data_IF_900538402892
#
_entry.id   IF_900538402892
#
_cell.length_a   1.000
_cell.length_b   1.000
_cell.length_c   1.000
_cell.angle_alpha   90.00
_cell.angle_beta   90.00
_cell.angle_gamma   90.00
#
_symmetry.space_group_name_H-M   'P 1'
#
loop_
_entity.id
_entity.type
_entity.pdbx_description
1 polymer ?
#
# COMPACT_ATOMS: atom_id res chain seq x y z
N UNK A 1 64.39 15.12 -24.68
CA UNK A 1 63.95 13.53 -24.81
C UNK A 1 63.82 12.95 -24.18
N UNK A 2 64.37 12.27 -22.95
CA UNK A 2 64.52 11.49 -21.89
C UNK A 2 63.09 11.96 -21.00
N UNK A 3 62.80 13.01 -20.89
CA UNK A 3 61.47 13.12 -19.30
C UNK A 3 60.35 12.45 -20.33
N UNK A 4 60.07 12.71 -21.66
CA UNK A 4 59.24 12.35 -22.34
C UNK A 4 59.17 10.87 -22.28
N UNK A 5 60.05 10.07 -22.55
CA UNK A 5 60.19 8.63 -22.75
C UNK A 5 60.00 8.01 -21.17
N UNK A 6 60.70 8.23 -19.84
CA UNK A 6 60.49 7.99 -18.72
C UNK A 6 59.20 8.63 -18.09
N UNK A 7 58.48 9.47 -18.74
CA UNK A 7 56.94 9.31 -17.87
C UNK A 7 56.32 9.32 -19.01
N UNK A 8 56.12 8.60 -20.02
CA UNK A 8 55.14 8.86 -21.14
C UNK A 8 53.80 8.06 -20.87
N UNK A 9 53.47 7.31 -19.21
CA UNK A 9 52.11 6.75 -18.88
C UNK A 9 51.55 8.17 -18.61
N UNK A 10 52.26 9.50 -17.76
CA UNK A 10 51.48 9.87 -17.26
C UNK A 10 51.28 11.55 -18.33
N UNK A 11 51.84 11.40 -19.35
CA UNK A 11 51.61 12.37 -20.80
C UNK A 11 50.50 11.28 -21.55
N UNK A 12 50.11 10.22 -21.40
CA UNK A 12 49.29 9.72 -22.20
C UNK A 12 47.92 10.29 -21.20
N UNK A 13 47.97 9.76 -19.92
CA UNK A 13 46.56 9.92 -18.65
C UNK A 13 46.87 11.63 -19.22
N UNK A 14 47.61 12.68 -19.02
CA UNK A 14 47.48 13.77 -18.79
C UNK A 14 46.44 14.08 -20.13
N UNK A 15 47.14 13.37 -21.54
CA UNK A 15 46.34 14.01 -22.35
C UNK A 15 44.89 13.30 -22.66
N UNK A 16 44.03 12.16 -22.40
CA UNK A 16 43.05 11.35 -22.03
C UNK A 16 42.51 12.35 -21.15
N UNK A 17 42.63 12.98 -20.00
CA UNK A 17 41.94 13.66 -19.19
C UNK A 17 41.39 14.80 -20.09
N UNK A 18 42.01 16.07 -20.77
CA UNK A 18 42.09 17.01 -21.23
C UNK A 18 40.81 16.25 -22.25
N UNK A 19 41.25 15.51 -23.30
CA UNK A 19 39.90 15.33 -24.43
C UNK A 19 38.70 14.56 -23.57
N UNK A 20 38.59 14.21 -22.46
CA UNK A 20 37.38 13.77 -21.63
C UNK A 20 37.13 15.43 -20.93
N UNK A 21 37.93 16.32 -20.84
CA UNK A 21 37.41 17.33 -20.51
C UNK A 21 36.63 18.16 -21.68
N UNK A 22 37.20 18.18 -22.80
CA UNK A 22 36.49 18.77 -24.14
C UNK A 22 34.95 18.15 -24.40
N UNK A 23 35.15 17.15 -24.29
CA UNK A 23 33.83 16.16 -24.37
C UNK A 23 32.62 16.73 -23.42
N UNK A 24 33.23 16.81 -21.84
CA UNK A 24 32.14 17.43 -21.02
C UNK A 24 31.42 19.08 -21.14
N UNK A 25 32.84 19.60 -21.71
CA UNK A 25 32.23 21.26 -22.12
C UNK A 25 31.25 21.54 -22.97
N UNK A 26 31.72 20.05 -24.13
CA UNK A 26 30.74 20.14 -25.65
C UNK A 26 29.28 20.31 -25.02
N UNK A 27 28.94 18.81 -24.13
CA UNK A 27 27.99 18.37 -23.71
C UNK A 27 27.21 19.65 -22.81
N UNK A 28 27.72 19.68 -22.20
CA UNK A 28 27.41 21.56 -21.14
C UNK A 28 26.92 22.43 -22.23
N UNK A 29 27.86 22.53 -23.07
CA UNK A 29 27.19 23.49 -24.33
C UNK A 29 26.11 23.35 -24.99
N UNK A 30 26.35 21.81 -25.95
CA UNK A 30 24.45 21.61 -25.74
C UNK A 30 23.46 22.00 -25.06
N UNK A 31 23.21 21.54 -23.75
CA UNK A 31 22.43 21.24 -23.01
C UNK A 31 22.09 22.82 -22.75
N UNK A 32 22.95 23.65 -22.80
CA UNK A 32 23.29 25.25 -22.40
C UNK A 32 22.17 25.78 -23.87
N UNK A 33 22.46 25.83 -24.63
CA UNK A 33 21.85 26.29 -25.82
C UNK A 33 20.55 25.49 -25.89
N UNK A 34 20.19 24.26 -25.78
CA UNK A 34 18.44 23.85 -25.57
C UNK A 34 17.97 24.60 -24.66
N UNK A 35 18.41 24.90 -23.72
CA UNK A 35 18.18 25.81 -22.66
C UNK A 35 17.51 27.13 -22.77
N UNK A 36 18.44 27.97 -23.97
CA UNK A 36 18.51 29.05 -23.83
C UNK A 36 17.02 28.85 -25.23
N UNK A 37 16.99 28.15 -25.80
CA UNK A 37 15.43 27.81 -27.38
C UNK A 37 14.85 27.80 -26.11
N UNK A 38 14.72 26.76 -25.28
CA UNK A 38 13.40 26.75 -24.64
C UNK A 38 13.25 28.07 -23.50
N UNK A 39 13.47 29.09 -23.35
CA UNK A 39 13.65 30.35 -22.82
C UNK A 39 13.40 31.59 -23.55
N UNK A 40 13.60 31.55 -24.74
CA UNK A 40 13.49 32.24 -25.92
C UNK A 40 11.54 31.69 -26.55
N UNK A 41 11.39 30.48 -26.69
CA UNK A 41 9.87 29.91 -26.74
C UNK A 41 9.28 30.80 -25.50
N UNK A 42 10.05 30.40 -24.25
CA UNK A 42 8.81 30.64 -23.39
C UNK A 42 8.09 31.96 -23.04
N UNK A 43 9.54 33.18 -23.48
CA UNK A 43 9.27 34.68 -24.26
C UNK A 43 8.24 35.03 -24.97
N UNK A 44 8.45 34.24 -26.50
CA UNK A 44 7.70 34.64 -27.19
C UNK A 44 6.15 33.81 -27.06
N UNK A 45 6.04 32.49 -26.01
CA UNK A 45 4.45 32.31 -25.48
C UNK A 45 4.29 33.15 -24.59
N UNK A 46 4.99 33.54 -23.70
CA UNK A 46 4.34 34.86 -22.61
C UNK A 46 3.71 35.96 -23.43
N UNK A 47 5.03 36.54 -24.68
CA UNK A 47 4.13 37.79 -25.02
C UNK A 47 3.02 37.40 -26.15
N UNK A 48 2.80 36.06 -26.75
CA UNK A 48 1.70 35.86 -27.04
C UNK A 48 0.19 35.63 -26.47
N UNK A 49 1.03 35.08 -25.09
CA UNK A 49 -0.56 35.29 -23.91
C UNK A 49 -0.67 36.52 -23.93
N UNK A 50 -0.08 37.38 -23.70
CA UNK A 50 -0.17 39.24 -22.97
C UNK A 50 -0.95 39.62 -24.35
N UNK A 51 -0.79 39.35 -25.98
CA UNK A 51 -0.99 39.63 -27.18
C UNK A 51 -2.34 39.44 -27.23
N UNK A 52 -2.53 38.26 -27.17
CA UNK A 52 -4.13 37.27 -27.10
C UNK A 52 -5.14 37.79 -25.68
N UNK A 53 -4.44 38.45 -24.76
CA UNK A 53 -5.11 39.27 -23.64
C UNK A 53 -5.28 40.41 -23.82
N UNK A 54 -4.72 41.45 -24.61
CA UNK A 54 -4.70 43.11 -25.63
C UNK A 54 -5.68 42.61 -25.98
N UNK A 55 -5.75 41.71 -27.12
CA UNK A 55 -6.49 41.71 -28.39
C UNK A 55 -7.72 41.10 -28.11
N UNK A 56 -9.16 42.29 -27.91
CA UNK A 56 -10.60 42.20 -27.97
C UNK A 56 -11.07 41.16 -28.71
N UNK A 57 -12.04 40.33 -28.89
CA UNK A 57 -12.60 40.59 -27.68
C UNK A 57 -12.32 39.76 -25.98
N UNK A 58 -12.36 40.28 -25.19
CA UNK A 58 -12.26 39.41 -23.93
C UNK A 58 -12.37 38.02 -24.29
N UNK A 59 -11.81 36.62 -23.68
CA UNK A 59 -12.29 35.51 -23.81
C UNK A 59 -13.76 35.16 -23.02
N UNK A 60 -14.85 35.07 -24.39
CA UNK A 60 -16.23 35.43 -24.29
C UNK A 60 -16.63 34.69 -22.73
N UNK A 61 -17.47 35.40 -22.02
CA UNK A 61 -17.41 34.73 -20.38
C UNK A 61 -18.24 33.55 -20.45
N UNK A 62 -18.74 32.95 -21.24
CA UNK A 62 -19.08 31.76 -21.58
C UNK A 62 -18.13 30.48 -21.69
N UNK A 63 -16.68 31.27 -22.36
CA UNK A 63 -15.57 30.45 -22.53
C UNK A 63 -15.03 30.24 -20.77
N UNK A 64 -15.17 31.16 -20.26
CA UNK A 64 -14.41 31.51 -18.42
C UNK A 64 -15.26 30.49 -18.25
N UNK A 65 -16.23 30.03 -18.38
CA UNK A 65 -17.54 29.48 -17.42
C UNK A 65 -17.58 28.20 -18.05
N UNK A 66 -16.83 27.77 -19.18
CA UNK A 66 -16.66 26.30 -19.79
C UNK A 66 -15.47 25.77 -19.13
N UNK A 67 -14.44 27.00 -19.38
CA UNK A 67 -13.19 26.65 -18.71
C UNK A 67 -13.22 25.87 -17.23
N UNK A 68 -13.71 26.75 -16.54
CA UNK A 68 -14.21 26.34 -15.08
C UNK A 68 -15.14 25.39 -14.83
N UNK A 69 -15.97 25.02 -15.45
CA UNK A 69 -16.77 24.02 -15.63
C UNK A 69 -15.88 22.37 -15.86
N UNK A 70 -14.90 22.75 -16.77
CA UNK A 70 -14.21 21.91 -17.20
C UNK A 70 -13.31 20.96 -16.09
N UNK A 71 -12.45 22.24 -15.72
CA UNK A 71 -11.52 22.33 -14.81
C UNK A 71 -12.22 21.83 -13.19
N UNK A 72 -13.51 21.94 -12.57
CA UNK A 72 -14.18 21.35 -11.82
C UNK A 72 -14.77 20.11 -12.11
N UNK A 73 -15.02 19.39 -13.24
CA UNK A 73 -15.37 17.80 -14.24
C UNK A 73 -13.72 17.26 -13.87
N UNK A 74 -12.56 17.89 -14.40
CA UNK A 74 -11.57 17.11 -14.33
C UNK A 74 -11.18 17.04 -13.22
N UNK A 75 -11.05 18.05 -11.73
CA UNK A 75 -11.14 18.12 -10.51
C UNK A 75 -11.41 16.97 -10.04
N UNK A 76 -12.73 16.54 -9.74
CA UNK A 76 -14.21 15.52 -9.12
C UNK A 76 -13.59 14.46 -10.21
N UNK A 77 -13.08 14.59 -11.31
CA UNK A 77 -12.69 13.13 -12.15
C UNK A 77 -11.06 13.13 -11.13
N UNK A 78 -10.41 13.36 -11.18
CA UNK A 78 -9.06 13.35 -10.75
C UNK A 78 -9.28 12.98 -9.30
N UNK A 79 -9.91 13.23 -8.18
CA UNK A 79 -10.25 13.12 -6.79
C UNK A 79 -11.29 11.89 -7.03
N UNK A 80 -11.95 11.36 -7.68
CA UNK A 80 -12.34 9.63 -7.95
C UNK A 80 -11.46 8.89 -8.66
N UNK A 81 -10.21 9.42 -9.51
CA UNK A 81 -9.36 8.40 -9.84
C UNK A 81 -8.37 8.41 -8.38
N UNK A 82 -7.82 9.04 -7.68
CA UNK A 82 -7.70 9.16 -6.31
C UNK A 82 -8.05 8.27 -5.32
N UNK A 83 -9.40 8.74 -5.36
CA UNK A 83 -9.85 7.26 -4.43
C UNK A 83 -9.87 6.00 -4.67
N UNK A 84 -9.45 5.56 -5.99
CA UNK A 84 -9.16 4.39 -6.46
C UNK A 84 -7.75 3.96 -6.27
N UNK A 85 -7.22 4.69 -6.21
CA UNK A 85 -5.64 4.17 -6.43
C UNK A 85 -4.59 4.21 -5.22
N UNK A 86 -4.06 2.95 -4.87
CA UNK A 86 -2.89 3.57 -3.63
C UNK A 86 -3.89 3.50 -2.29
N UNK A 87 -5.19 3.09 -1.97
CA UNK A 87 -5.68 2.91 -0.86
C UNK A 87 -6.20 1.06 -0.39
N UNK A 88 -5.16 0.65 0.54
CA UNK A 88 -5.33 -0.86 0.92
C UNK A 88 -6.33 -1.42 1.44
N UNK A 89 -7.66 -0.46 2.22
CA UNK A 89 -8.40 -0.85 2.59
C UNK A 89 -9.69 -0.21 1.91
N UNK A 90 -9.56 0.35 0.84
CA UNK A 90 -10.70 0.84 0.38
C UNK A 90 -11.91 -0.37 0.15
N UNK A 91 -11.85 -1.25 -0.26
CA UNK A 91 -12.81 -2.35 -0.56
C UNK A 91 -13.55 -3.16 0.79
N UNK A 92 -12.60 -2.80 1.99
CA UNK A 92 -13.33 -2.93 3.32
C UNK A 92 -13.95 -1.92 3.86
N UNK A 93 -13.23 -0.85 3.26
CA UNK A 93 -14.60 0.35 3.71
C UNK A 93 -15.52 0.73 2.67
N UNK A 94 -15.66 0.35 1.31
CA UNK A 94 -16.74 0.05 0.72
C UNK A 94 -18.13 -0.75 1.25
N UNK A 95 -17.35 -1.81 1.72
CA UNK A 95 -18.35 -2.80 2.04
C UNK A 95 -18.86 -2.47 3.88
N UNK A 96 -17.74 -1.63 4.53
CA UNK A 96 -18.59 -0.80 5.65
C UNK A 96 -19.20 -0.07 5.29
N UNK A 97 -18.96 1.09 4.43
CA UNK A 97 -19.88 1.65 4.12
C UNK A 97 -21.26 1.43 3.81
N UNK A 98 -21.39 0.27 2.96
CA UNK A 98 -22.46 -0.36 2.10
C UNK A 98 -23.46 -1.44 3.26
N UNK A 99 -22.96 -1.41 4.35
CA UNK A 99 -23.50 -2.18 5.62
C UNK A 99 -24.33 -1.15 6.75
N UNK A 100 -23.67 0.21 6.60
CA UNK A 100 -24.18 1.15 7.11
C UNK A 100 -25.36 1.98 6.19
N UNK A 101 -25.46 0.97 4.70
CA UNK A 101 -26.31 1.94 4.17
C UNK A 101 -25.93 3.55 3.49
N UNK A 102 -24.91 3.76 3.72
CA UNK A 102 -24.09 5.32 3.13
C UNK A 102 -23.44 5.09 2.42
N UNK A 103 -22.91 5.75 1.72
CA UNK A 103 -22.12 5.96 0.45
C UNK A 103 -20.62 6.24 1.39
N UNK A 104 -19.37 5.97 0.32
CA UNK A 104 -18.34 5.87 0.92
C UNK A 104 -17.62 6.99 1.26
N UNK A 105 -17.93 8.17 0.03
CA UNK A 105 -18.24 10.12 0.19
C UNK A 105 -18.68 10.04 0.96
N UNK A 106 -19.61 10.16 2.05
CA UNK A 106 -20.82 10.29 2.58
C UNK A 106 -19.94 9.92 3.87
N UNK A 107 -19.30 9.08 4.06
CA UNK A 107 -18.94 8.22 5.45
C UNK A 107 -17.53 8.83 5.75
N UNK A 108 -16.50 9.08 4.94
CA UNK A 108 -15.37 10.06 4.45
C UNK A 108 -15.61 11.71 5.14
N UNK A 109 -16.51 12.20 4.51
CA UNK A 109 -17.26 13.41 5.25
C UNK A 109 -17.46 13.75 6.36
N UNK A 110 -18.90 12.62 6.85
CA UNK A 110 -18.84 12.45 7.98
C UNK A 110 -17.70 12.47 9.17
N UNK A 111 -16.77 11.41 8.61
CA UNK A 111 -15.80 11.10 9.80
C UNK A 111 -14.65 12.61 10.02
N UNK A 112 -14.29 13.29 8.71
CA UNK A 112 -13.71 14.50 8.65
C UNK A 112 -14.29 15.80 9.78
N UNK A 113 -15.33 15.88 9.22
CA UNK A 113 -16.36 16.53 9.86
C UNK A 113 -16.35 16.25 11.92
N UNK A 114 -16.51 15.24 12.06
CA UNK A 114 -16.34 14.88 13.31
C UNK A 114 -15.03 15.04 14.09
N UNK A 115 -14.06 14.43 13.37
CA UNK A 115 -12.83 14.69 13.82
C UNK A 115 -12.67 16.75 14.00
N UNK A 116 -13.15 17.02 12.87
CA UNK A 116 -12.70 18.40 12.68
C UNK A 116 -13.36 19.34 14.15
N UNK A 117 -14.49 18.86 14.37
CA UNK A 117 -14.91 19.13 15.45
C UNK A 117 -14.82 19.27 16.97
N UNK A 118 -13.99 17.90 17.11
CA UNK A 118 -13.23 16.95 18.33
C UNK A 118 -12.04 17.17 18.76
N UNK A 119 -11.21 17.44 17.37
CA UNK A 119 -9.51 17.25 17.47
C UNK A 119 -8.95 17.70 18.44
N UNK A 120 -9.73 19.05 19.12
CA UNK A 120 -9.09 20.20 20.08
C UNK A 120 -9.37 19.58 21.69
N UNK A 121 -10.05 18.05 21.97
CA UNK A 121 -10.63 18.11 23.18
C UNK A 121 -10.82 16.36 23.70
N UNK A 122 -10.52 15.19 22.38
CA UNK A 122 -10.29 14.20 22.83
C UNK A 122 -9.50 13.09 22.34
N UNK A 123 -9.07 12.47 22.51
CA UNK A 123 -8.47 11.13 21.74
C UNK A 123 -9.32 10.82 20.86
N UNK A 124 -8.26 10.69 19.50
CA UNK A 124 -8.75 9.95 18.44
C UNK A 124 -9.63 8.90 18.72
N UNK A 125 -9.29 7.73 18.99
CA UNK A 125 -9.59 7.12 19.51
C UNK A 125 -11.56 7.17 20.27
N UNK A 126 -11.44 8.03 20.82
CA UNK A 126 -12.94 8.42 21.33
C UNK A 126 -13.70 8.96 20.54
N UNK A 127 -12.90 10.24 20.05
CA UNK A 127 -13.51 10.57 18.10
C UNK A 127 -14.48 9.91 17.47
N UNK A 128 -13.24 8.33 17.27
CA UNK A 128 -14.07 7.52 16.36
C UNK A 128 -15.53 6.75 17.18
N UNK A 129 -15.29 6.12 18.10
CA UNK A 129 -16.40 5.49 19.36
C UNK A 129 -17.49 6.58 19.36
N UNK A 130 -17.13 7.46 19.31
CA UNK A 130 -18.19 8.95 18.88
C UNK A 130 -19.12 8.46 17.52
N UNK A 131 -18.04 9.14 17.05
CA UNK A 131 -18.37 8.88 15.32
C UNK A 131 -19.39 7.68 14.95
N UNK A 132 -18.64 6.81 15.20
CA UNK A 132 -19.31 5.28 15.55
C UNK A 132 -20.65 5.58 15.89
N UNK A 133 -21.10 5.82 17.19
CA UNK A 133 -22.55 6.18 17.80
C UNK A 133 -23.26 6.98 16.97
N UNK A 134 -22.47 8.69 16.08
CA UNK A 134 -23.19 9.29 15.74
C UNK A 134 -23.67 8.88 14.06
N UNK A 135 -23.11 8.18 13.64
CA UNK A 135 -23.02 7.75 12.28
C UNK A 135 -24.57 6.69 12.11
N UNK A 136 -24.71 6.18 13.20
CA UNK A 136 -26.18 5.45 13.29
C UNK A 136 -27.46 6.18 13.85
N UNK A 137 -27.18 7.14 14.52
CA UNK A 137 -28.08 8.12 14.94
C UNK A 137 -28.90 9.03 14.03
N UNK A 138 -27.90 8.92 12.79
CA UNK A 138 -28.90 10.04 11.92
C UNK A 138 -30.17 9.62 10.83
N UNK A 139 -30.92 9.22 12.03
CA UNK A 139 -32.34 9.54 11.50
C UNK A 139 -33.31 10.56 12.50
N UNK A 140 -32.74 11.55 12.71
CA UNK A 140 -33.69 12.65 13.87
C UNK A 140 -32.71 14.05 12.92
N UNK A 141 -34.32 15.01 12.51
CA UNK A 141 -33.99 16.45 12.68
C UNK A 141 -33.42 16.81 13.80
N UNK A 142 -32.25 17.47 14.00
CA UNK A 142 -32.21 18.76 15.46
C UNK A 142 -33.19 19.03 15.78
N UNK A 143 -33.84 19.18 17.49
CA UNK A 143 -34.75 20.29 18.26
C UNK A 143 -33.60 21.52 17.97
N UNK A 144 -34.86 21.68 17.22
CA UNK A 144 -34.14 23.30 16.93
C UNK A 144 -34.28 23.86 18.55
N UNK A 145 -33.01 24.92 18.74
CA UNK A 145 -32.64 25.39 20.02
C UNK A 145 -33.70 26.41 20.00
N UNK A 146 -35.51 26.19 20.37
CA UNK A 146 -35.78 27.14 20.46
C UNK A 146 -36.08 28.00 21.87
N UNK A 147 -35.67 29.27 21.55
CA UNK A 147 -34.92 30.13 22.56
C UNK A 147 -36.37 30.24 23.65
N UNK A 148 -36.08 31.27 24.45
CA UNK A 148 -36.88 31.94 26.04
C UNK A 148 -37.25 31.25 26.62
N UNK A 149 -36.48 31.69 27.26
CA UNK A 149 -37.00 30.95 28.98
C UNK A 149 -38.07 32.81 29.41
N UNK A 150 -39.08 32.50 29.84
CA UNK A 150 -39.88 33.32 30.46
C UNK A 150 -39.32 33.90 31.58
N UNK A 151 -39.58 34.84 32.01
CA UNK A 151 -39.13 35.43 33.46
C UNK A 151 -40.68 35.11 33.75
N UNK A 152 -40.89 34.44 35.23
CA UNK A 152 -42.25 34.34 35.50
C UNK A 152 -41.94 35.23 37.26
N UNK A 153 -42.89 36.01 37.01
CA UNK A 153 -42.71 36.72 38.45
C UNK A 153 -43.80 36.06 39.56
N UNK A 154 -43.61 35.73 40.71
CA UNK A 154 -44.35 35.23 41.88
C UNK A 154 -44.87 36.03 42.11
N UNK A 155 -46.14 35.99 42.26
CA UNK A 155 -47.30 36.92 42.85
C UNK A 155 -48.38 35.29 43.80
N UNK A 156 -48.44 35.32 44.82
CA UNK A 156 -49.00 34.35 45.91
C UNK A 156 -50.19 34.83 46.28
N UNK A 157 -51.51 34.08 45.36
CA UNK A 157 -52.48 34.06 46.14
C UNK A 157 -53.18 33.00 45.84
N UNK A 158 -53.84 32.45 46.89
CA UNK A 158 -55.60 31.63 46.78
C UNK A 158 -56.03 30.94 46.28
N UNK A 159 -56.17 29.69 46.29
CA UNK A 159 -57.33 28.17 46.41
C UNK A 159 -58.23 28.45 45.13
N UNK A 160 -58.47 27.36 44.38
CA UNK A 160 -59.79 26.58 44.04
C UNK A 160 -58.96 25.46 43.86
N UNK A 161 -59.35 24.21 44.65
CA UNK A 161 -59.98 23.08 44.32
C UNK A 161 -61.16 22.82 43.07
N UNK A 162 -60.51 22.22 41.98
CA UNK A 162 -61.45 21.89 41.19
C UNK A 162 -60.37 20.91 39.82
N UNK A 163 -61.29 20.01 39.87
CA UNK A 163 -60.50 18.78 38.95
C UNK A 163 -59.25 17.88 39.03
N UNK A 164 -58.98 16.84 40.17
CA UNK A 164 -58.18 15.78 40.70
C UNK A 164 -57.98 14.85 39.83
N UNK A 165 -59.40 14.53 39.02
CA UNK A 165 -59.42 13.26 38.07
C UNK A 165 -59.04 13.52 36.68
N UNK A 166 -59.36 15.11 36.42
CA UNK A 166 -58.34 15.03 34.69
C UNK A 166 -57.34 15.20 34.82
N UNK A 167 -56.44 15.87 35.93
CA UNK A 167 -55.01 15.76 36.19
C UNK A 167 -54.95 14.51 36.08
N UNK A 168 -55.10 13.59 36.95
CA UNK A 168 -54.75 12.47 37.12
C UNK A 168 -54.44 11.98 35.91
N UNK A 169 -55.88 12.12 35.00
CA UNK A 169 -56.29 11.43 33.52
C UNK A 169 -54.99 11.93 32.34
N UNK A 170 -54.97 13.19 32.56
CA UNK A 170 -53.75 13.78 31.80
C UNK A 170 -52.29 13.43 32.14
N UNK A 171 -51.93 13.18 33.71
CA UNK A 171 -50.48 12.42 34.21
C UNK A 171 -50.47 11.16 33.38
N UNK A 172 -51.63 10.51 33.45
CA UNK A 172 -51.26 8.98 33.57
C UNK A 172 -51.04 8.60 31.74
N UNK A 173 -51.91 9.38 30.84
CA UNK A 173 -51.60 9.80 28.82
C UNK A 173 -50.23 9.76 28.79
N UNK A 174 -49.88 11.23 29.85
CA UNK A 174 -48.38 11.26 29.57
C UNK A 174 -47.05 10.58 30.28
N UNK A 175 -47.37 9.79 30.78
CA UNK A 175 -46.66 8.79 31.60
C UNK A 175 -46.77 7.40 30.28
N UNK A 176 -47.74 7.33 29.70
CA UNK A 176 -48.00 6.30 28.47
C UNK A 176 -47.49 6.72 27.44
N UNK A 177 -47.40 7.85 27.18
CA UNK A 177 -46.98 8.17 25.85
C UNK A 177 -45.00 8.56 26.09
N UNK A 178 -45.15 8.46 27.47
CA UNK A 178 -43.27 8.60 27.26
C UNK A 178 -42.84 7.51 27.75
N UNK A 179 -43.53 6.38 28.18
CA UNK A 179 -42.89 4.85 28.31
C UNK A 179 -43.49 4.47 26.82
N UNK A 180 -44.44 4.54 26.08
CA UNK A 180 -44.02 3.97 24.09
C UNK A 180 -42.85 4.87 23.92
N UNK A 181 -42.47 6.34 23.75
CA UNK A 181 -41.60 6.84 22.75
C UNK A 181 -39.92 6.26 23.64
N UNK A 182 -39.71 5.41 25.06
CA UNK A 182 -38.82 5.02 25.60
C UNK A 182 -38.66 3.34 24.99
N UNK A 183 -40.04 2.81 24.76
CA UNK A 183 -39.72 1.76 23.97
C UNK A 183 -39.45 1.85 22.49
N UNK A 184 -39.91 2.86 21.95
CA UNK A 184 -39.41 2.94 20.44
C UNK A 184 -37.78 3.44 20.37
N UNK A 185 -37.49 4.14 21.16
CA UNK A 185 -36.02 4.73 21.33
C UNK A 185 -35.34 3.00 21.61
N UNK A 186 -35.85 2.67 22.73
CA UNK A 186 -35.28 1.24 23.05
C UNK A 186 -34.96 0.19 21.69
N UNK A 187 -35.74 0.11 21.36
CA UNK A 187 -36.06 -0.72 19.89
C UNK A 187 -34.84 -0.42 19.06
N UNK A 188 -35.45 1.13 18.66
CA UNK A 188 -34.07 1.94 17.37
C UNK A 188 -32.86 1.63 18.14
N UNK A 189 -32.55 1.54 19.10
CA UNK A 189 -31.40 1.81 19.22
C UNK A 189 -30.44 0.17 19.64
N UNK A 190 -31.57 -0.88 19.79
CA UNK A 190 -31.03 -2.18 19.46
C UNK A 190 -30.90 -2.23 18.13
N UNK A 191 -31.90 -1.80 17.12
CA UNK A 191 -31.83 -1.96 15.25
C UNK A 191 -30.30 -1.61 15.19
N UNK A 192 -29.59 -0.43 15.50
CA UNK A 192 -28.80 0.58 15.42
C UNK A 192 -27.51 -0.06 15.70
N UNK A 193 -27.64 -0.48 16.93
CA UNK A 193 -26.27 -1.40 17.67
C UNK A 193 -26.06 -2.66 16.65
N UNK A 194 -26.68 -3.20 16.05
CA UNK A 194 -27.11 -4.72 15.10
C UNK A 194 -26.97 -3.96 13.34
N UNK A 195 -26.83 -2.80 13.37
CA UNK A 195 -26.18 -2.37 12.07
C UNK A 195 -25.05 -1.83 12.41
N UNK A 196 -24.20 -1.36 13.40
CA UNK A 196 -22.45 -1.30 13.42
C UNK A 196 -22.45 -2.64 13.43
N UNK A 197 -22.57 -4.10 14.25
CA UNK A 197 -22.26 -4.92 14.44
C UNK A 197 -21.82 -5.53 12.93
N UNK A 198 -23.05 -5.32 12.26
CA UNK A 198 -23.28 -5.93 11.01
C UNK A 198 -21.92 -5.63 9.84
N UNK A 199 -21.91 -4.15 9.96
CA UNK A 199 -20.75 -3.16 9.38
C UNK A 199 -19.41 -3.14 9.60
N UNK A 200 -19.03 -3.91 11.07
CA UNK A 200 -17.62 -4.19 11.34
C UNK A 200 -17.27 -5.64 10.72
N UNK A 201 -18.31 -6.44 10.76
CA UNK A 201 -18.41 -7.80 10.32
C UNK A 201 -18.04 -7.77 8.89
N UNK A 202 -18.45 -6.62 7.69
CA UNK A 202 -18.64 -6.64 6.74
C UNK A 202 -17.53 -6.19 6.31
N UNK A 203 -16.35 -4.90 6.68
CA UNK A 203 -15.48 -5.07 7.16
C UNK A 203 -14.59 -5.89 7.26
N UNK A 204 -14.77 -6.78 8.39
CA UNK A 204 -13.36 -8.25 8.79
C UNK A 204 -13.76 -9.01 7.94
N UNK A 205 -14.57 -9.45 6.92
CA UNK A 205 -14.81 -9.93 6.20
C UNK A 205 -14.00 -9.74 4.84
N UNK A 206 -14.08 -9.18 4.83
CA UNK A 206 -13.24 -8.43 3.57
C UNK A 206 -11.86 -8.04 3.93
N UNK A 207 -10.95 -7.65 5.12
CA UNK A 207 -9.61 -7.47 5.74
C UNK A 207 -9.28 -8.65 6.04
N UNK A 208 -9.93 -9.84 6.36
CA UNK A 208 -9.27 -11.14 6.77
C UNK A 208 -8.40 -12.04 5.62
N UNK A 209 -9.21 -12.01 4.39
CA UNK A 209 -8.58 -12.25 3.06
C UNK A 209 -7.23 -11.96 2.89
N UNK A 210 -6.56 -10.78 3.14
CA UNK A 210 -5.77 -9.68 3.11
C UNK A 210 -4.80 -9.43 4.43
N UNK A 211 -5.26 -9.71 5.54
CA UNK A 211 -4.07 -9.55 6.73
C UNK A 211 -4.18 -10.39 7.71
N UNK A 212 -3.41 -10.41 7.98
CA UNK A 212 -2.39 -11.51 9.05
C UNK A 212 -2.70 -10.98 10.61
N UNK A 213 -2.62 -9.54 10.85
CA UNK A 213 -2.82 -8.58 11.82
C UNK A 213 -4.08 -9.39 12.76
N UNK A 214 -4.19 -9.34 14.11
CA UNK A 214 -5.38 -9.71 14.91
C UNK A 214 -6.59 -8.99 14.30
N UNK A 215 -7.63 -9.39 14.32
CA UNK A 215 -8.46 -8.50 14.35
C UNK A 215 -9.66 -8.70 15.47
N UNK A 216 -9.22 -8.22 16.25
CA UNK A 216 -10.09 -7.93 17.67
C UNK A 216 -10.74 -6.64 18.00
N UNK A 217 -11.85 -6.28 18.35
CA UNK A 217 -12.19 -4.95 18.20
C UNK A 217 -11.36 -3.88 18.31
N UNK A 218 -10.13 -3.94 19.23
CA UNK A 218 -9.57 -2.60 19.06
C UNK A 218 -8.50 -2.68 17.65
N UNK A 219 -7.95 -3.02 17.09
CA UNK A 219 -7.42 -3.22 15.99
C UNK A 219 -8.46 -3.26 14.83
N UNK A 220 -9.42 -3.36 14.87
CA UNK A 220 -10.26 -3.32 13.34
C UNK A 220 -10.93 -2.03 13.73
N UNK A 221 -11.02 -1.49 14.78
CA UNK A 221 -11.01 0.31 14.34
C UNK A 221 -10.13 0.72 14.56
N UNK A 222 -8.65 0.86 14.57
CA UNK A 222 -7.68 1.38 13.93
C UNK A 222 -7.96 0.98 12.43
N UNK A 223 -7.95 0.23 12.21
CA UNK A 223 -7.60 -0.15 10.63
C UNK A 223 -9.13 0.45 9.74
N UNK A 224 -10.23 0.71 10.50
CA UNK A 224 -11.23 1.33 9.89
C UNK A 224 -10.53 2.48 9.73
N UNK A 225 -10.08 3.22 10.67
CA UNK A 225 -9.77 4.49 11.39
C UNK A 225 -8.81 4.84 9.84
N UNK A 226 -7.70 4.18 9.94
CA UNK A 226 -6.94 4.22 8.98
C UNK A 226 -7.17 4.27 7.47
N UNK A 227 -8.18 3.22 6.96
CA UNK A 227 -9.44 3.19 5.72
C UNK A 227 -9.55 4.82 5.60
N UNK A 228 -10.06 5.26 6.57
CA UNK A 228 -10.60 7.05 6.38
C UNK A 228 -9.63 8.07 6.57
N UNK A 229 -7.84 7.62 6.80
CA UNK A 229 -7.31 8.41 6.47
C UNK A 229 -6.47 9.11 7.83
N UNK A 230 -6.83 8.30 8.67
CA UNK A 230 -6.09 8.21 9.66
C UNK A 230 -4.85 7.64 10.19
N UNK A 231 -3.41 7.98 9.41
CA UNK A 231 -2.28 7.15 9.90
C UNK A 231 -2.57 6.48 11.60
N UNK A 232 -2.08 5.20 11.63
CA UNK A 232 -2.19 4.61 13.00
C UNK A 232 -0.99 5.37 13.64
N UNK A 233 -1.27 5.52 14.78
CA UNK A 233 -0.09 5.81 16.36
C UNK A 233 0.25 5.02 17.15
N UNK A 234 1.03 4.98 17.96
CA UNK A 234 1.25 4.00 18.83
C UNK A 234 2.22 4.19 19.51
N UNK A 235 3.21 4.16 20.80
CA UNK A 235 4.55 4.11 21.40
C UNK A 235 5.28 3.38 21.00
N UNK A 236 7.00 3.79 20.66
CA UNK A 236 7.92 2.93 20.26
C UNK A 236 7.88 1.60 20.42
N UNK A 237 7.85 1.92 21.85
CA UNK A 237 7.63 0.22 22.61
C UNK A 237 6.14 -0.68 22.14
N UNK A 238 5.13 -0.12 22.03
CA UNK A 238 4.01 -0.50 21.39
C UNK A 238 4.54 -1.31 19.53
N UNK A 239 5.02 -0.54 19.12
CA UNK A 239 5.83 -0.77 17.94
C UNK A 239 6.67 -1.91 17.94
N UNK A 240 7.35 -1.55 18.67
CA UNK A 240 8.72 -2.61 18.67
C UNK A 240 8.03 -3.97 18.90
N UNK A 241 7.19 -4.03 19.51
CA UNK A 241 6.42 -5.35 20.14
C UNK A 241 5.01 -6.06 18.58
N UNK A 242 4.64 -4.75 17.77
CA UNK A 242 3.72 -5.14 16.54
C UNK A 242 5.04 -5.57 15.72
N UNK A 243 6.32 -5.12 15.49
CA UNK A 243 7.49 -5.39 14.48
C UNK A 243 7.44 -7.05 14.53
N UNK A 244 7.84 -7.22 16.22
CA UNK A 244 7.76 -8.25 16.25
C UNK A 244 7.30 -9.45 16.04
N UNK A 245 5.77 -9.07 16.55
CA UNK A 245 4.68 -10.19 16.03
C UNK A 245 4.16 -9.91 15.00
N UNK A 246 4.11 -9.74 13.96
CA UNK A 246 4.25 -9.33 12.41
C UNK A 246 5.20 -9.98 11.79
N UNK A 247 6.64 -10.10 12.20
CA UNK A 247 7.68 -10.86 11.49
C UNK A 247 7.26 -12.42 11.88
N UNK A 248 7.18 -12.51 13.28
CA UNK A 248 6.97 -14.11 13.48
C UNK A 248 5.57 -14.36 12.92
N UNK A 249 4.57 -14.11 12.77
CA UNK A 249 3.17 -13.83 11.60
C UNK A 249 3.67 -13.91 10.19
N UNK A 250 4.49 -13.40 9.39
CA UNK A 250 4.97 -13.81 8.33
C UNK A 250 5.48 -14.32 7.82
N UNK A 251 6.40 -14.71 8.66
CA UNK A 251 7.67 -16.39 8.97
C UNK A 251 6.23 -17.25 9.10
N UNK A 252 5.54 -17.46 10.03
CA UNK A 252 4.55 -18.62 9.64
C UNK A 252 3.77 -18.65 8.22
N UNK A 253 2.92 -17.34 7.60
CA UNK A 253 2.59 -17.08 6.51
C UNK A 253 3.28 -18.11 5.19
N UNK A 254 4.28 -17.75 5.59
CA UNK A 254 5.33 -18.40 4.41
C UNK A 254 5.35 -19.96 4.14
N UNK A 255 4.99 -20.90 5.99
CA UNK A 255 5.57 -22.25 6.33
C UNK A 255 4.47 -22.91 5.43
N UNK A 256 3.35 -22.28 6.26
CA UNK A 256 1.65 -22.98 6.07
C UNK A 256 0.95 -23.01 4.61
N UNK A 257 0.97 -24.41 4.21
CA UNK A 257 0.13 -24.78 3.11
C UNK A 257 -1.25 -24.53 2.91
N UNK A 258 -1.98 -23.99 1.79
CA UNK A 258 -3.46 -24.27 2.39
C UNK A 258 -4.19 -24.63 1.20
N UNK A 259 -5.00 -25.09 0.72
CA UNK A 259 -5.99 -25.76 -0.30
C UNK A 259 -5.80 -24.54 -1.66
N UNK A 260 -5.41 -23.09 -1.82
CA UNK A 260 -5.02 -22.41 -3.09
C UNK A 260 -3.53 -21.60 -2.46
N UNK A 261 -2.64 -21.80 -1.93
CA UNK A 261 -1.72 -21.30 -1.32
C UNK A 261 -0.51 -22.16 -0.92
N UNK A 262 0.90 -22.11 -1.95
CA UNK A 262 1.46 -22.94 -1.89
C UNK A 262 2.68 -22.62 -0.63
N UNK A 263 3.49 -23.52 -0.11
CA UNK A 263 4.51 -23.11 1.01
C UNK A 263 5.46 -22.28 -0.16
N UNK A 264 6.10 -21.58 1.08
CA UNK A 264 7.49 -20.37 0.17
C UNK A 264 8.79 -20.54 0.99
N UNK A 265 9.91 -20.98 0.06
CA UNK A 265 10.75 -21.47 0.79
C UNK A 265 11.74 -20.03 0.79
N UNK A 266 12.23 -20.11 1.84
CA UNK A 266 13.11 -18.95 2.38
C UNK A 266 14.37 -18.95 3.75
N UNK A 267 15.46 -18.46 3.05
CA UNK A 267 16.23 -19.02 3.94
C UNK A 267 16.32 -19.04 5.58
N UNK A 268 16.68 -19.83 6.18
CA UNK A 268 16.90 -20.23 7.27
C UNK A 268 17.14 -19.06 8.25
N UNK A 269 16.83 -18.40 9.14
CA UNK A 269 17.48 -17.66 10.23
C UNK A 269 17.99 -16.00 9.62
N UNK A 270 17.17 -15.50 8.97
CA UNK A 270 17.18 -14.27 8.21
C UNK A 270 15.89 -13.38 8.30
N UNK A 271 16.35 -12.50 8.80
CA UNK A 271 15.62 -11.03 9.16
C UNK A 271 14.85 -10.55 8.36
N UNK A 272 14.06 -11.39 7.42
CA UNK A 272 13.84 -11.01 5.73
C UNK A 272 12.23 -10.03 6.04
N UNK A 273 11.86 -9.89 6.99
CA UNK A 273 10.67 -9.21 7.12
C UNK A 273 10.75 -7.99 8.15
N UNK A 274 11.88 -7.92 8.56
CA UNK A 274 12.00 -7.48 9.93
C UNK A 274 13.09 -5.98 8.70
N UNK A 275 11.90 -4.94 9.37
CA UNK A 275 11.31 -3.61 8.36
C UNK A 275 12.46 -2.51 9.18
N UNK A 276 12.64 -2.49 10.66
CA UNK A 276 13.13 -1.91 11.48
C UNK A 276 13.99 -2.87 12.60
N UNK A 277 15.43 -2.38 12.78
CA UNK A 277 15.87 -2.94 13.98
C UNK A 277 16.80 -1.89 14.48
N UNK A 278 15.90 -2.29 16.48
CA UNK A 278 16.19 -1.34 16.98
C UNK A 278 14.66 -0.31 17.50
N UNK A 279 15.21 0.86 18.34
CA UNK A 279 14.13 1.39 18.97
C UNK A 279 13.23 2.10 17.35
N UNK A 280 11.86 2.13 17.42
CA UNK A 280 11.52 3.14 16.10
C UNK A 280 11.06 4.66 16.80
N UNK A 281 11.40 5.77 16.18
CA UNK A 281 10.88 6.93 16.51
C UNK A 281 9.85 7.26 16.35
N UNK A 282 8.65 7.91 16.94
CA UNK A 282 7.51 8.40 17.17
C UNK A 282 7.07 8.41 15.23
N UNK A 283 7.88 9.14 14.57
CA UNK A 283 7.64 9.34 13.38
C UNK A 283 7.87 8.63 12.24
N UNK A 284 8.46 8.01 12.43
CA UNK A 284 8.58 6.89 11.24
C UNK A 284 7.50 5.78 11.65
N UNK A 285 6.62 5.65 12.72
CA UNK A 285 5.91 4.39 13.30
C UNK A 285 4.75 4.36 12.23
N UNK A 286 4.26 5.49 11.44
CA UNK A 286 3.02 5.20 10.36
C UNK A 286 3.89 4.81 9.31
N UNK A 287 5.51 4.95 8.88
CA UNK A 287 5.55 4.68 7.68
C UNK A 287 6.17 2.91 7.84
N UNK A 288 6.65 2.66 9.08
CA UNK A 288 6.73 1.56 9.16
C UNK A 288 5.90 0.35 8.93
N UNK A 289 4.06 1.08 9.60
CA UNK A 289 3.37 -0.02 9.37
C UNK A 289 2.99 0.02 7.96
N UNK A 290 3.06 1.39 6.99
CA UNK A 290 2.91 1.00 5.72
C UNK A 290 4.07 0.21 5.07
N UNK A 291 5.46 -0.30 5.79
CA UNK A 291 5.52 -1.10 5.06
C UNK A 291 5.51 -2.70 4.91
N UNK A 292 4.86 -2.90 6.68
CA UNK A 292 4.31 -4.10 6.70
C UNK A 292 3.32 -4.94 6.06
N UNK A 293 2.16 -3.76 5.47
CA UNK A 293 1.12 -3.60 5.13
C UNK A 293 1.58 -3.98 3.18
N UNK A 294 2.33 -3.93 3.19
CA UNK A 294 3.36 -4.27 1.63
C UNK A 294 3.67 -5.92 1.55
N UNK A 295 4.34 -5.39 3.14
CA UNK A 295 4.98 -7.47 3.09
C UNK A 295 3.67 -8.22 3.27
N UNK A 296 2.73 -8.00 3.54
CA UNK A 296 1.59 -9.10 3.93
C UNK A 296 0.89 -9.63 2.30
N UNK A 297 1.10 -8.06 1.80
CA UNK A 297 0.13 -8.39 0.44
C UNK A 297 1.19 -9.45 -0.67
N UNK A 298 2.44 -8.46 -0.54
CA UNK A 298 4.06 -9.30 -1.73
C UNK A 298 4.15 -10.97 -1.16
N UNK A 299 3.73 -11.07 0.22
CA UNK A 299 3.79 -12.63 0.68
C UNK A 299 2.48 -13.47 -0.13
N UNK A 300 1.07 -12.81 0.01
CA UNK A 300 -0.06 -13.73 -0.36
C UNK A 300 0.26 -13.84 -2.09
N UNK A 301 0.89 -12.09 -2.37
CA UNK A 301 0.52 -12.79 -4.04
C UNK A 301 1.82 -13.92 -4.55
N UNK A 302 3.02 -14.13 -3.65
CA UNK A 302 4.07 -14.97 -4.18
C UNK A 302 3.17 -16.06 -3.71
N UNK A 303 2.93 -16.41 -2.67
CA UNK A 303 2.23 -17.56 -2.83
C UNK A 303 1.08 -18.54 -3.03
N UNK A 304 -0.08 -17.24 -4.05
CA UNK A 304 -0.80 -17.15 -4.69
C UNK A 304 -0.51 -17.89 -6.43
N UNK A 305 0.63 -17.17 -6.23
CA UNK A 305 1.06 -17.19 -7.82
C UNK A 305 2.04 -18.56 -8.07
N UNK A 306 2.37 -19.40 -6.89
CA UNK A 306 3.20 -20.45 -6.20
C UNK A 306 4.24 -20.57 -6.87
N UNK A 307 5.35 -19.25 -6.70
CA UNK A 307 6.29 -19.07 -6.84
C UNK A 307 7.04 -20.14 -5.41
N UNK A 308 8.30 -20.58 -5.73
CA UNK A 308 8.93 -21.89 -5.05
C UNK A 308 10.14 -21.17 -3.73
N UNK A 309 10.17 -20.34 -3.78
CA UNK A 309 11.20 -19.21 -3.03
C UNK A 309 11.72 -17.78 -2.94
N UNK A 310 11.80 -17.39 -2.06
CA UNK A 310 12.04 -15.82 -1.81
C UNK A 310 13.48 -15.81 -1.03
N UNK A 311 14.55 -15.62 -1.71
CA UNK A 311 15.83 -15.29 -1.75
C UNK A 311 16.35 -14.43 -0.79
N UNK A 312 15.55 -12.89 -1.38
CA UNK A 312 15.59 -12.19 -0.38
C UNK A 312 14.68 -10.44 -0.64
N UNK A 313 13.99 -9.92 0.04
CA UNK A 313 13.24 -8.80 0.27
C UNK A 313 13.93 -7.61 1.33
N UNK A 314 14.21 -6.83 0.70
CA UNK A 314 14.78 -5.18 1.19
C UNK A 314 14.14 -4.28 0.48
N UNK A 315 13.92 -3.55 1.55
CA UNK A 315 13.33 -1.57 1.26
C UNK A 315 14.55 -1.38 0.63
N UNK A 316 14.91 -0.38 -0.15
CA UNK A 316 16.02 0.51 -0.70
C UNK A 316 15.91 1.44 0.24
N UNK A 317 14.58 2.29 0.89
CA UNK A 317 14.56 3.21 2.07
C UNK A 317 13.40 2.93 2.57
N UNK A 318 13.82 3.29 3.97
CA UNK A 318 13.08 3.21 4.74
C UNK A 318 11.73 4.73 4.57
N UNK A 319 12.13 5.93 4.66
CA UNK A 319 11.24 6.92 4.55
C UNK A 319 9.99 6.87 3.73
N UNK A 320 10.36 6.11 2.14
CA UNK A 320 10.17 6.45 1.14
C UNK A 320 10.17 7.18 0.11
N UNK A 321 9.15 8.09 -1.03
CA UNK A 321 9.38 8.93 -1.64
C UNK A 321 8.07 9.50 -1.49
N UNK A 322 7.84 11.24 -1.52
CA UNK A 322 6.87 11.49 -1.44
C UNK A 322 6.68 12.86 -2.40
N UNK A 323 5.66 12.43 -3.71
CA UNK A 323 5.24 13.00 -4.53
C UNK A 323 3.80 13.39 -5.28
N UNK A 324 3.22 14.53 -4.99
CA UNK A 324 1.68 14.39 -5.85
C UNK A 324 0.71 13.62 -4.52
N UNK A 325 0.97 14.31 -3.47
CA UNK A 325 0.11 13.41 -2.63
C UNK A 325 0.37 11.92 -2.49
N UNK A 326 1.41 11.21 -3.72
CA UNK A 326 1.43 9.46 -2.84
C UNK A 326 2.71 9.79 -2.53
N UNK A 327 3.08 8.23 -1.70
CA UNK A 327 4.13 7.85 -1.10
C UNK A 327 4.59 6.73 -2.26
N UNK A 328 5.65 6.52 -2.36
CA UNK A 328 6.33 5.41 -2.96
C UNK A 328 7.46 4.93 -2.03
N UNK A 329 7.21 3.07 -2.12
CA UNK A 329 8.33 2.57 -1.19
C UNK A 329 8.92 1.90 -2.14
N UNK A 330 9.99 2.03 -2.13
CA UNK A 330 11.11 1.03 -3.64
C UNK A 330 11.23 -0.45 -2.52
N UNK A 331 11.23 -1.60 -3.49
CA UNK A 331 11.81 -2.55 -2.66
C UNK A 331 13.08 -3.30 -3.99
N UNK A 332 13.69 -4.23 -3.41
CA UNK A 332 14.70 -5.26 -3.94
C UNK A 332 14.28 -6.50 -3.59
N UNK A 333 13.48 -7.43 -4.59
CA UNK A 333 13.40 -8.70 -4.14
C UNK A 333 14.32 -9.58 -5.21
N UNK A 334 14.82 -10.73 -4.88
CA UNK A 334 15.05 -11.94 -5.37
C UNK A 334 14.08 -13.32 -5.06
N UNK A 335 13.29 -13.67 -6.34
CA UNK A 335 12.58 -14.65 -6.30
C UNK A 335 12.84 -16.36 -6.90
N UNK A 336 12.55 -17.25 -6.69
CA UNK A 336 13.09 -18.57 -7.09
C UNK A 336 12.19 -19.34 -7.48
N UNK A 337 11.79 -20.00 -8.89
CA UNK A 337 10.67 -20.57 -9.56
C UNK A 337 10.90 -20.86 -10.73
N UNK A 338 10.20 -21.98 -11.28
CA UNK A 338 9.30 -21.81 -12.84
C UNK A 338 9.18 -20.42 -13.48
N UNK A 339 10.02 -20.18 -15.18
CA UNK A 339 9.23 -18.89 -15.99
C UNK A 339 7.49 -18.56 -15.67
N UNK A 340 7.18 -20.07 -15.56
CA UNK A 340 5.35 -19.40 -15.86
C UNK A 340 4.69 -18.79 -13.92
N UNK A 341 5.23 -19.52 -12.99
CA UNK A 341 5.16 -18.90 -11.80
C UNK A 341 5.68 -17.71 -11.77
N UNK A 342 7.05 -17.01 -12.05
CA UNK A 342 6.99 -15.86 -12.35
C UNK A 342 6.36 -14.98 -13.04
N UNK A 343 5.92 -15.62 -14.33
CA UNK A 343 4.92 -14.62 -15.15
C UNK A 343 3.69 -14.07 -14.53
N UNK A 344 3.42 -15.01 -13.80
CA UNK A 344 1.88 -15.07 -12.91
C UNK A 344 2.02 -14.45 -11.63
N UNK A 345 2.98 -14.12 -11.24
CA UNK A 345 3.85 -13.47 -10.19
C UNK A 345 3.60 -11.87 -10.67
N UNK A 346 4.39 -11.44 -11.78
CA UNK A 346 4.49 -10.27 -12.56
C UNK A 346 3.16 -9.79 -12.77
N UNK A 347 2.29 -10.39 -13.66
CA UNK A 347 0.89 -10.41 -14.16
C UNK A 347 -0.11 -9.75 -13.03
N UNK A 348 -0.25 -11.21 -11.55
CA UNK A 348 -0.68 -10.59 -10.45
C UNK A 348 -0.34 -8.80 -9.88
N UNK A 349 1.01 -8.43 -9.46
CA UNK A 349 1.40 -7.17 -9.20
C UNK A 349 0.95 -6.23 -10.34
N UNK A 350 0.78 -6.78 -11.60
CA UNK A 350 0.05 -5.44 -13.09
C UNK A 350 -1.41 -5.39 -12.26
N UNK A 351 -1.84 -6.34 -11.98
CA UNK A 351 -3.42 -6.60 -11.66
C UNK A 351 -3.88 -6.10 -10.83
N UNK A 352 -2.68 -5.54 -9.03
CA UNK A 352 -3.22 -6.05 -8.48
C UNK A 352 -3.55 -4.00 -8.18
N UNK A 353 -4.08 -3.26 -9.16
CA UNK A 353 -4.81 -2.33 -8.88
C UNK A 353 -6.53 -2.11 -9.36
N UNK A 354 -6.56 -3.53 -9.16
CA UNK A 354 -8.24 -3.59 -9.20
C UNK A 354 -8.71 -4.49 -7.69
N UNK A 355 -7.57 -4.40 -7.05
CA UNK A 355 -7.79 -4.34 -5.56
C UNK A 355 -7.08 -3.38 -5.14
N UNK A 356 -7.26 -1.87 -5.54
CA UNK A 356 -6.69 -0.57 -5.29
C UNK A 356 -5.66 -0.65 -4.65
N UNK A 357 -4.46 -1.60 -4.78
CA UNK A 357 -3.00 -1.54 -4.72
C UNK A 357 -2.10 -1.41 -5.88
N UNK A 358 -1.44 -0.78 -5.71
CA UNK A 358 -0.43 -0.08 -7.01
C UNK A 358 1.13 -0.57 -7.04
N UNK A 359 1.43 -1.27 -7.59
CA UNK A 359 2.89 -1.95 -8.03
C UNK A 359 3.60 -1.52 -9.54
N UNK A 360 4.41 -1.07 -9.54
CA UNK A 360 5.03 -0.48 -10.31
C UNK A 360 6.71 -1.00 -10.40
N UNK A 361 6.94 -2.31 -11.59
CA UNK A 361 8.60 -2.62 -11.71
C UNK A 361 8.93 -2.08 -12.46
N UNK A 362 10.34 -1.74 -12.03
CA UNK A 362 11.08 -0.82 -12.64
C UNK A 362 12.25 -1.40 -13.26
N UNK A 363 12.86 -2.61 -12.83
CA UNK A 363 13.98 -3.29 -13.24
C UNK A 363 13.62 -4.92 -13.01
N UNK A 364 13.89 -5.59 -14.11
CA UNK A 364 13.35 -6.83 -14.02
C UNK A 364 14.93 -8.09 -14.52
N UNK A 365 15.42 -8.54 -13.72
CA UNK A 365 16.62 -9.58 -14.28
C UNK A 365 16.34 -11.12 -14.26
N UNK A 366 16.15 -11.90 -15.31
CA UNK A 366 16.28 -13.36 -15.13
C UNK A 366 17.85 -13.66 -15.14
N UNK A 367 17.85 -15.14 -14.34
CA UNK A 367 18.87 -15.62 -14.41
C UNK A 367 18.75 -17.35 -14.28
N UNK A 368 18.93 -18.33 -15.05
CA UNK A 368 19.24 -19.74 -14.72
C UNK A 368 19.71 -19.82 -13.54
N UNK A 369 18.76 -21.16 -12.69
CA UNK A 369 19.87 -21.51 -11.37
C UNK A 369 20.85 -22.10 -11.35
N UNK A 370 20.77 -23.22 -12.88
CA UNK A 370 21.73 -23.88 -13.26
C UNK A 370 21.96 -23.79 -14.30
N UNK A 371 23.25 -23.47 -14.59
CA UNK A 371 24.19 -23.12 -16.17
C UNK A 371 24.68 -24.84 -16.13
N UNK A 372 23.93 -25.75 -17.54
CA UNK A 372 24.75 -26.59 -17.84
C UNK A 372 25.98 -26.95 -18.30
N UNK A 373 25.95 -25.43 -18.74
CA UNK A 373 27.65 -25.56 -18.75
C UNK A 373 29.18 -26.03 -18.16
N UNK A 374 28.26 -25.77 -16.77
CA UNK A 374 29.35 -26.16 -15.59
C UNK A 374 29.27 -27.43 -15.03
N UNK A 375 28.29 -28.25 -16.04
CA UNK A 375 28.58 -29.86 -15.41
C UNK A 375 28.97 -30.58 -16.17
N UNK A 376 29.11 -30.09 -17.51
CA UNK A 376 30.26 -30.21 -18.88
C UNK A 376 31.75 -30.52 -18.78
N UNK A 377 32.02 -29.44 -17.01
CA UNK A 377 33.45 -29.32 -17.30
C UNK A 377 34.30 -29.63 -16.06
N UNK A 378 34.13 -30.61 -15.55
CA UNK A 378 35.25 -31.80 -14.45
C UNK A 378 35.18 -32.71 -14.29
N UNK A 379 35.29 -34.03 -15.64
CA UNK A 379 35.00 -35.00 -15.20
C UNK A 379 36.53 -35.36 -14.21
N UNK A 380 36.66 -35.50 -13.87
CA UNK A 380 37.73 -35.94 -12.57
C UNK A 380 38.51 -37.46 -12.70
N UNK A 381 39.27 -37.29 -13.95
CA UNK A 381 40.35 -38.31 -13.97
C UNK A 381 41.34 -38.62 -12.70
N UNK A 382 40.10 -39.47 -11.81
CA UNK A 382 40.62 -39.96 -10.48
C UNK A 382 40.40 -41.29 -9.81
N UNK A 383 40.02 -42.20 -11.47
CA UNK A 383 39.54 -43.77 -10.68
C UNK A 383 40.99 -44.26 -10.24
N UNK A 384 41.24 -44.88 -8.70
CA UNK A 384 41.99 -45.33 -9.14
C UNK A 384 42.45 -46.51 -9.33
N UNK A 385 43.60 -47.05 -9.53
CA UNK A 385 44.08 -48.73 -10.19
C UNK A 385 43.84 -49.27 -8.52
N UNK A 386 43.06 -50.40 -8.82
CA UNK A 386 43.04 -51.82 -8.19
C UNK A 386 43.06 -53.06 -8.92
N UNK A 387 44.16 -53.35 -8.58
CA UNK A 387 44.72 -54.77 -9.91
C UNK A 387 43.67 -56.03 -9.77
N UNK A 388 43.57 -56.60 -10.44
CA UNK A 388 43.60 -58.32 -10.23
C UNK A 388 44.13 -58.93 -11.52
N UNK A 389 45.22 -60.08 -11.49
CA UNK A 389 45.49 -61.24 -12.05
C UNK A 389 45.97 -60.96 -14.18
N UNK A 390 46.49 -62.15 -14.44
CA UNK A 390 46.78 -62.28 -15.86
C UNK A 390 46.20 -62.92 -16.08
N UNK A 391 45.13 -62.60 -17.61
CA UNK A 391 44.43 -63.14 -18.23
C UNK A 391 45.14 -64.59 -19.20
N UNK A 392 45.02 -65.50 -19.23
CA UNK A 392 45.10 -66.50 -19.93
C UNK A 392 44.87 -66.81 -21.44
N UNK A 393 46.02 -67.08 -22.28
CA UNK A 393 45.95 -67.10 -23.54
C UNK A 393 45.22 -68.00 -24.49
N UNK A 394 44.39 -67.44 -24.52
CA UNK A 394 43.33 -68.87 -25.19
C UNK A 394 41.46 -68.53 -26.01
N UNK A 395 40.80 -67.37 -25.15
CA UNK A 395 39.76 -67.55 -25.68
C UNK A 395 39.41 -66.29 -26.74
N UNK A 396 39.11 -66.32 -27.39
CA UNK A 396 38.64 -65.76 -28.40
C UNK A 396 36.96 -64.83 -28.08
N UNK A 397 37.22 -63.86 -27.74
CA UNK A 397 35.59 -62.98 -27.38
C UNK A 397 35.61 -62.05 -28.53
N UNK A 398 34.26 -62.16 -29.31
CA UNK A 398 34.30 -61.26 -30.22
C UNK A 398 34.33 -59.87 -30.03
N UNK A 399 35.12 -59.31 -31.33
CA UNK A 399 35.24 -57.81 -31.46
C UNK A 399 34.17 -56.93 -31.84
N UNK A 400 33.75 -55.86 -30.54
CA UNK A 400 32.76 -54.94 -30.33
C UNK A 400 32.88 -54.42 -31.90
N UNK A 401 31.19 -54.70 -31.54
CA UNK A 401 30.08 -53.61 -32.47
C UNK A 401 30.47 -52.33 -31.82
N UNK A 402 31.03 -51.19 -31.83
CA UNK A 402 30.57 -49.92 -31.30
C UNK A 402 29.24 -49.05 -31.26
N UNK A 403 29.07 -48.40 -30.23
CA UNK A 403 28.33 -46.79 -31.05
C UNK A 403 26.71 -47.24 -29.95
N UNK A 404 26.66 -46.83 -29.05
CA UNK A 404 25.78 -46.27 -28.82
C UNK A 404 25.97 -45.47 -27.15
N UNK A 405 26.66 -44.03 -26.85
CA UNK A 405 26.75 -43.18 -26.15
C UNK A 405 25.03 -43.23 -25.39
N UNK A 406 24.51 -43.84 -24.72
CA UNK A 406 23.15 -44.18 -23.64
C UNK A 406 23.13 -42.46 -23.43
N UNK A 407 23.50 -41.31 -24.02
CA UNK A 407 23.32 -39.49 -23.29
C UNK A 407 22.97 -39.05 -24.95
N UNK A 408 23.21 -40.17 -26.09
CA UNK A 408 23.10 -39.12 -27.74
C UNK A 408 21.94 -38.99 -28.13
N UNK A 409 21.38 -37.49 -27.75
CA UNK A 409 20.16 -37.82 -28.28
C UNK A 409 18.92 -37.58 -26.69
N UNK A 410 19.58 -37.63 -25.54
CA UNK A 410 18.93 -36.82 -24.24
C UNK A 410 18.60 -35.28 -24.87
N UNK A 411 17.56 -34.76 -24.58
CA UNK A 411 16.76 -33.56 -24.76
C UNK A 411 17.79 -32.09 -23.48
N UNK A 412 18.86 -32.39 -24.38
CA UNK A 412 19.71 -31.51 -23.22
C UNK A 412 19.28 -29.79 -23.06
N UNK A 413 18.31 -29.44 -23.66
CA UNK A 413 17.76 -27.98 -23.23
C UNK A 413 16.17 -28.16 -22.95
N UNK A 414 16.33 -27.97 -21.55
CA UNK A 414 14.95 -28.10 -20.84
C UNK A 414 15.00 -28.48 -19.41
N UNK A 415 15.81 -29.11 -18.52
CA UNK A 415 16.08 -29.92 -17.35
C UNK A 415 15.92 -29.06 -16.06
N UNK A 416 16.20 -28.01 -16.18
CA UNK A 416 15.72 -27.30 -15.64
C UNK A 416 14.89 -25.28 -15.46
N UNK A 417 13.48 -25.66 -15.56
CA UNK A 417 12.56 -24.06 -15.83
C UNK A 417 13.28 -23.21 -14.79
N UNK A 418 13.42 -23.65 -13.72
CA UNK A 418 14.00 -22.63 -12.10
C UNK A 418 14.88 -21.83 -12.87
N UNK A 419 14.19 -20.46 -12.66
CA UNK A 419 15.05 -19.43 -12.69
C UNK A 419 14.88 -18.38 -11.54
N UNK A 420 16.20 -17.63 -11.41
CA UNK A 420 16.30 -16.62 -10.48
C UNK A 420 15.88 -15.20 -10.79
N UNK A 421 15.14 -14.42 -9.96
CA UNK A 421 14.43 -13.45 -10.99
C UNK A 421 14.85 -11.91 -9.86
N UNK A 422 15.68 -11.11 -10.65
CA UNK A 422 15.93 -10.07 -9.38
C UNK A 422 14.88 -9.34 -10.26
N UNK A 423 14.05 -8.79 -9.07
CA UNK A 423 12.98 -7.68 -9.21
C UNK A 423 13.28 -6.64 -8.42
N UNK A 424 13.00 -5.41 -8.94
CA UNK A 424 13.02 -4.08 -8.59
C UNK A 424 11.48 -3.39 -8.73
N UNK A 425 11.22 -3.04 -7.44
CA UNK A 425 9.21 -2.29 -7.61
C UNK A 425 9.24 -1.30 -6.52
N UNK A 426 8.18 -0.50 -7.13
CA UNK A 426 7.62 0.33 -6.12
C UNK A 426 6.21 0.06 -5.77
N UNK A 427 5.84 0.62 -4.48
CA UNK A 427 4.62 0.10 -4.08
C UNK A 427 4.35 1.98 -3.65
N UNK A 428 3.07 2.09 -4.29
CA UNK A 428 2.49 3.43 -4.44
C UNK A 428 1.36 3.62 -3.53
N UNK A 429 1.18 3.96 -2.74
CA UNK A 429 0.24 4.88 -1.35
C UNK A 429 -0.51 6.24 -1.64
N UNK A 430 -1.89 6.51 -1.60
CA UNK A 430 -2.14 7.50 -1.52
C UNK A 430 -2.61 8.18 0.00
N UNK A 431 -1.95 9.14 0.21
CA UNK A 431 -1.61 10.03 1.70
C UNK A 431 -2.13 11.22 1.38
N UNK A 432 -2.55 11.87 0.58
CA UNK A 432 -2.83 13.32 0.60
C UNK A 432 -4.32 13.81 1.42
N UNK A 433 -4.95 12.92 1.26
CA UNK A 433 -6.03 12.60 2.91
C UNK A 433 -5.65 11.98 4.01
N UNK A 434 -4.97 12.07 4.03
CA UNK A 434 -4.40 11.61 5.37
C UNK A 434 -4.29 12.89 6.34
N UNK A 435 -4.94 12.78 7.74
CA UNK A 435 -4.96 14.30 8.70
C UNK A 435 -3.70 14.00 9.06
N UNK A 436 -3.02 14.82 8.49
CA UNK A 436 -1.98 15.46 9.73
C UNK A 436 -1.55 15.46 10.60
N UNK A 437 -1.64 14.62 11.88
CA UNK A 437 -1.51 14.69 12.85
C UNK A 437 -0.37 15.88 13.38
N UNK A 438 -0.38 17.38 14.03
CA UNK A 438 0.41 18.14 14.20
C UNK A 438 1.60 17.67 15.57
N UNK A 439 2.49 17.35 15.44
CA UNK A 439 3.31 17.34 16.46
C UNK A 439 2.91 18.35 17.67
N UNK A 440 2.46 17.01 19.20
CA UNK A 440 2.53 17.52 20.01
C UNK A 440 4.15 17.73 20.34
N UNK A 441 4.22 18.70 21.28
CA UNK A 441 5.30 19.83 20.97
C UNK A 441 6.18 18.74 22.22
#
# INVERSE_FOLDING_TARGET
>A
MEIIKKNMVLFVVLGVSVLVSIILIFFVFRVSMTMKDYQAQLVVHRDKIKKLIEDKPAPLKANLDAINLDTNLVQNKVNEIHLIFGKPYRSAIQAFADALGVSETTLYAKWKASYDKEKKLGSVDQIFLKFMSDVVNEGKPQPKADSKAPKVDFKPKADKKVDGEKKAEEDAKKAEEDAKKAEEEAKRAEDDAQKVDNALNAFKAVLEKRTIEDLDQRNLNLLIMEGLGFSRVMSPEVCTAYISSMDAKLNSLVLKADNNMSTLIVPQNTAMFTVLKGMPTADRIPIIIKHYKLLEDIVYRLKETRVKGLNSLAPVSLEGVIRGGFMTLTYKMQIEGSMESTRNFINNLQDAYKENRVYIIRDLSLKQEKDEVKSLGLGTAAAKATGTAPVIPGDRQPRRTGGEDENYGATLIGGSNEIVTELKFDYVIYIADEVKVKKQP
#
